data_IF_640693313986
#
_entry.id   IF_640693313986
#
_cell.length_a   1.000
_cell.length_b   1.000
_cell.length_c   1.000
_cell.angle_alpha   90.00
_cell.angle_beta   90.00
_cell.angle_gamma   90.00
#
_symmetry.space_group_name_H-M   'P 1'
#
loop_
_entity.id
_entity.type
_entity.pdbx_description
1 polymer ?
#
# COMPACT_ATOMS: atom_id res chain seq x y z
N UNK A 1 -81.43 -15.03 39.94
CA UNK A 1 -80.22 -13.69 39.81
C UNK A 1 -79.67 -15.01 39.52
N UNK A 2 -78.87 -15.26 38.17
CA UNK A 2 -77.31 -14.54 37.29
C UNK A 2 -77.03 -15.18 38.40
N UNK A 3 -75.16 -15.18 38.55
CA UNK A 3 -74.32 -15.66 37.17
C UNK A 3 -73.61 -17.03 37.96
N UNK A 4 -72.60 -17.45 37.04
CA UNK A 4 -71.97 -18.63 36.60
C UNK A 4 -70.33 -18.62 37.04
N UNK A 5 -69.87 -19.38 37.23
CA UNK A 5 -68.33 -19.69 37.03
C UNK A 5 -67.73 -20.49 38.13
N UNK A 6 -67.33 -21.93 37.59
CA UNK A 6 -66.69 -23.14 37.32
C UNK A 6 -65.24 -22.86 37.30
N UNK A 7 -64.34 -23.53 37.98
CA UNK A 7 -63.26 -24.47 37.69
C UNK A 7 -63.37 -25.80 38.01
N UNK A 8 -62.87 -26.74 37.09
CA UNK A 8 -62.74 -28.10 36.96
C UNK A 8 -61.70 -28.58 37.86
N UNK A 9 -62.04 -29.57 38.93
CA UNK A 9 -60.76 -30.03 39.42
C UNK A 9 -60.69 -32.14 39.20
N UNK A 10 -60.13 -32.33 38.88
CA UNK A 10 -59.30 -33.58 39.73
C UNK A 10 -60.10 -35.26 39.21
N UNK A 11 -59.19 -35.89 38.06
CA UNK A 11 -58.50 -36.88 38.68
C UNK A 11 -59.21 -38.43 38.53
N UNK A 12 -58.93 -39.03 37.57
CA UNK A 12 -59.54 -40.41 36.97
C UNK A 12 -57.92 -41.54 37.46
N UNK A 13 -58.01 -42.05 38.65
CA UNK A 13 -56.86 -43.21 38.57
C UNK A 13 -57.22 -44.17 38.14
N UNK A 14 -56.50 -45.05 37.72
CA UNK A 14 -56.18 -45.96 36.71
C UNK A 14 -54.95 -46.91 36.69
N UNK A 15 -54.56 -47.77 37.23
CA UNK A 15 -53.13 -48.42 37.88
C UNK A 15 -53.33 -49.59 36.74
N UNK A 16 -52.18 -50.23 36.10
CA UNK A 16 -51.89 -51.36 35.72
C UNK A 16 -51.88 -52.16 34.45
N UNK A 17 -50.89 -52.22 33.95
CA UNK A 17 -50.66 -53.50 32.95
C UNK A 17 -48.97 -53.25 32.48
N UNK A 18 -48.19 -53.90 33.32
CA UNK A 18 -46.86 -54.88 33.21
C UNK A 18 -47.29 -55.54 31.41
N UNK A 19 -46.48 -55.08 30.70
CA UNK A 19 -46.46 -55.83 29.50
C UNK A 19 -45.25 -55.00 28.49
N UNK A 20 -43.92 -56.13 29.01
CA UNK A 20 -42.82 -55.83 28.13
C UNK A 20 -43.17 -55.44 26.88
N UNK A 21 -42.61 -54.88 26.00
CA UNK A 21 -42.81 -55.21 24.28
C UNK A 21 -41.89 -53.61 23.78
N UNK A 22 -41.14 -54.39 23.56
CA UNK A 22 -39.89 -54.26 22.05
C UNK A 22 -39.07 -53.12 23.04
N UNK A 23 -38.15 -52.82 23.63
CA UNK A 23 -37.03 -51.50 23.71
C UNK A 23 -36.90 -51.33 21.96
N UNK A 24 -37.53 -50.30 21.49
CA UNK A 24 -37.41 -49.78 20.57
C UNK A 24 -35.51 -49.36 20.58
N UNK A 25 -34.95 -49.81 20.49
CA UNK A 25 -33.41 -48.89 19.88
C UNK A 25 -34.04 -47.77 19.67
N UNK A 26 -33.79 -46.27 20.45
CA UNK A 26 -33.87 -45.30 19.70
C UNK A 26 -32.24 -45.34 19.47
N UNK A 27 -31.93 -45.11 17.95
CA UNK A 27 -30.55 -45.13 17.53
C UNK A 27 -30.98 -43.51 17.99
N UNK A 28 -30.12 -43.65 18.88
CA UNK A 28 -29.35 -42.37 19.44
C UNK A 28 -27.72 -42.05 18.15
N UNK A 29 -29.00 -41.48 17.01
CA UNK A 29 -27.76 -40.78 16.38
C UNK A 29 -27.17 -39.94 17.49
N UNK A 30 -26.32 -40.09 18.13
CA UNK A 30 -25.71 -39.22 18.85
C UNK A 30 -24.34 -38.28 17.17
N UNK A 31 -25.28 -37.57 17.16
CA UNK A 31 -24.56 -36.23 16.91
C UNK A 31 -23.49 -36.04 17.88
N UNK A 32 -22.31 -36.17 17.49
CA UNK A 32 -21.03 -36.22 18.45
C UNK A 32 -20.34 -35.03 17.83
N UNK A 33 -21.28 -33.60 17.22
CA UNK A 33 -20.55 -32.90 17.50
C UNK A 33 -19.60 -32.35 18.51
N UNK A 34 -18.22 -32.53 18.40
CA UNK A 34 -16.86 -32.69 19.05
C UNK A 34 -16.58 -31.15 18.69
N UNK A 35 -16.93 -30.01 19.27
CA UNK A 35 -16.50 -28.69 19.21
C UNK A 35 -14.74 -28.83 20.01
N UNK A 36 -14.25 -29.07 18.76
CA UNK A 36 -12.66 -28.68 19.26
C UNK A 36 -12.46 -27.38 19.32
N UNK A 37 -11.47 -26.94 20.33
CA UNK A 37 -11.00 -25.45 20.58
C UNK A 37 -9.56 -25.64 20.10
N UNK A 38 -9.21 -24.54 19.31
CA UNK A 38 -7.71 -24.86 18.43
C UNK A 38 -7.47 -23.52 18.63
N UNK A 39 -6.75 -24.25 19.98
CA UNK A 39 -5.57 -22.92 20.00
C UNK A 39 -4.24 -22.86 18.85
N UNK A 40 -3.24 -22.32 18.79
CA UNK A 40 -2.28 -22.29 18.19
C UNK A 40 -0.76 -23.31 18.94
N UNK A 41 -1.69 -24.71 18.99
CA UNK A 41 -1.21 -25.79 19.61
C UNK A 41 -0.71 -26.37 17.84
N UNK A 42 0.56 -27.29 17.41
CA UNK A 42 1.19 -27.77 16.50
C UNK A 42 0.31 -29.08 16.60
N UNK A 43 -0.50 -29.46 17.31
CA UNK A 43 -1.15 -30.63 17.47
C UNK A 43 -2.49 -30.77 17.80
N UNK A 44 -3.42 -29.27 17.08
CA UNK A 44 -4.38 -29.44 16.80
C UNK A 44 -5.04 -29.78 15.30
N UNK A 45 -6.32 -30.37 15.42
CA UNK A 45 -6.52 -31.33 14.31
C UNK A 45 -6.91 -30.44 13.11
N UNK A 46 -7.08 -29.63 13.32
CA UNK A 46 -6.87 -28.15 12.70
C UNK A 46 -5.76 -27.51 13.21
N UNK A 47 -4.67 -27.08 11.87
CA UNK A 47 -3.54 -26.33 12.23
C UNK A 47 -4.17 -24.68 11.79
N UNK A 48 -3.55 -23.63 12.59
CA UNK A 48 -4.05 -22.01 12.06
C UNK A 48 -2.94 -21.25 12.93
N UNK A 49 -2.12 -21.00 11.63
CA UNK A 49 -0.76 -20.24 11.35
C UNK A 49 -1.10 -18.92 11.06
N UNK A 50 -0.85 -18.01 11.45
CA UNK A 50 -0.61 -16.43 11.66
C UNK A 50 1.05 -16.00 11.90
N UNK A 51 1.56 -14.71 11.21
CA UNK A 51 2.58 -14.36 11.35
C UNK A 51 2.14 -12.57 11.59
N UNK A 52 2.95 -12.15 12.38
CA UNK A 52 3.65 -10.51 12.07
C UNK A 52 4.13 -10.30 10.46
N UNK A 53 3.44 -9.13 9.79
CA UNK A 53 3.97 -8.89 8.71
C UNK A 53 3.86 -7.25 8.58
N UNK A 54 5.08 -7.18 7.46
CA UNK A 54 5.46 -5.65 7.47
C UNK A 54 5.23 -5.48 5.63
N UNK A 55 4.15 -4.56 5.43
CA UNK A 55 3.92 -4.02 3.99
C UNK A 55 5.06 -2.93 3.25
N UNK A 56 5.10 -2.77 2.66
CA UNK A 56 4.30 -4.34 0.85
C UNK A 56 4.92 -5.68 1.22
N UNK A 57 4.50 -6.68 1.92
CA UNK A 57 4.85 -8.28 1.48
C UNK A 57 3.76 -8.43 0.65
N UNK A 58 4.12 -8.84 -0.63
CA UNK A 58 3.50 -9.82 -1.83
C UNK A 58 4.65 -10.94 -2.22
N UNK A 59 4.55 -11.84 -1.24
CA UNK A 59 5.52 -12.50 -1.20
C UNK A 59 5.47 -13.62 -2.93
N UNK A 60 4.27 -13.43 -3.07
CA UNK A 60 3.54 -14.34 -4.74
C UNK A 60 3.40 -13.62 -5.68
N UNK A 61 3.85 -12.17 -5.54
CA UNK A 61 3.89 -11.51 -6.80
C UNK A 61 2.49 -11.29 -7.36
N UNK A 62 1.01 -11.03 -6.40
CA UNK A 62 -0.12 -11.64 -6.99
C UNK A 62 -1.36 -10.13 -6.26
N UNK A 63 -0.38 -9.58 -5.57
CA UNK A 63 -1.16 -8.23 -4.99
C UNK A 63 -1.73 -8.63 -3.84
N UNK A 64 -1.68 -9.78 -3.67
CA UNK A 64 -2.70 -10.00 -2.02
C UNK A 64 -1.77 -10.24 -1.04
N UNK A 65 -3.02 -10.01 -0.15
CA UNK A 65 -1.83 -10.49 1.40
C UNK A 65 -2.44 -11.56 1.90
N UNK A 66 -1.12 -12.61 2.49
CA UNK A 66 -1.47 -13.87 2.90
C UNK A 66 -1.95 -13.53 4.25
N UNK A 67 -3.30 -14.21 4.56
CA UNK A 67 -4.04 -13.20 6.16
C UNK A 67 -3.64 -14.76 7.14
N UNK A 68 -3.88 -15.94 6.76
CA UNK A 68 -3.93 -17.15 7.51
C UNK A 68 -3.60 -18.32 7.29
N UNK A 69 -3.12 -19.32 7.45
CA UNK A 69 -2.79 -20.46 6.76
C UNK A 69 -3.51 -22.08 7.63
N UNK A 70 -4.11 -22.36 7.01
CA UNK A 70 -5.13 -23.57 7.61
C UNK A 70 -4.73 -24.71 7.41
N UNK A 71 -4.32 -25.56 8.07
CA UNK A 71 -4.35 -26.99 7.82
C UNK A 71 -5.15 -28.53 8.46
N UNK A 72 -5.05 -29.00 7.63
CA UNK A 72 -5.82 -29.93 8.39
C UNK A 72 -4.82 -31.49 8.55
N UNK A 73 -4.76 -31.34 10.03
CA UNK A 73 -4.07 -32.20 10.40
C UNK A 73 -5.20 -33.67 11.21
N UNK A 74 -6.14 -33.50 10.77
CA UNK A 74 -6.93 -35.20 10.67
C UNK A 74 -5.83 -36.14 10.11
N UNK A 75 -5.80 -37.35 10.57
CA UNK A 75 -5.46 -38.66 10.06
C UNK A 75 -6.54 -39.08 9.21
N UNK A 76 -5.67 -39.82 7.88
CA UNK A 76 -6.34 -39.88 6.73
C UNK A 76 -7.82 -40.13 6.43
N UNK A 77 -8.48 -39.85 6.07
CA UNK A 77 -9.60 -39.70 5.12
C UNK A 77 -10.92 -38.67 5.91
N UNK A 78 -10.38 -37.65 6.34
CA UNK A 78 -10.90 -36.70 6.81
C UNK A 78 -10.92 -35.23 5.86
N UNK A 79 -11.29 -34.65 5.15
CA UNK A 79 -11.72 -33.89 4.20
C UNK A 79 -12.64 -32.49 4.77
N UNK A 80 -11.64 -30.88 4.77
CA UNK A 80 -12.64 -30.14 5.81
C UNK A 80 -12.81 -29.31 4.27
N UNK A 81 -13.37 -27.98 4.60
CA UNK A 81 -13.75 -26.81 4.02
C UNK A 81 -14.28 -25.57 4.67
N UNK A 82 -13.34 -24.90 3.90
CA UNK A 82 -13.30 -23.37 4.68
C UNK A 82 -14.86 -22.98 4.06
N UNK A 83 -16.37 -23.08 5.20
CA UNK A 83 -16.94 -22.28 4.87
C UNK A 83 -17.18 -20.80 4.90
N UNK A 84 -16.47 -20.38 5.81
CA UNK A 84 -16.39 -18.73 6.41
C UNK A 84 -15.28 -18.53 6.76
N UNK A 85 -15.11 -17.00 6.74
CA UNK A 85 -13.68 -16.22 7.29
C UNK A 85 -14.45 -14.66 7.30
N UNK A 86 -14.20 -14.51 8.66
CA UNK A 86 -14.62 -12.95 9.52
C UNK A 86 -13.17 -12.21 9.80
N UNK A 87 -13.43 -11.31 9.12
CA UNK A 87 -11.95 -10.55 9.48
C UNK A 87 -12.38 -9.58 10.85
N UNK A 88 -11.80 -8.83 11.65
CA UNK A 88 -11.66 -8.01 12.48
C UNK A 88 -10.39 -7.25 12.23
N UNK A 89 -9.89 -5.67 11.91
CA UNK A 89 -9.20 -4.85 11.81
C UNK A 89 -9.29 -3.76 13.88
N UNK A 90 -8.24 -3.96 14.38
CA UNK A 90 -8.55 -3.18 15.37
C UNK A 90 -7.36 -2.35 14.92
N UNK A 91 -7.32 -0.64 14.79
CA UNK A 91 -6.71 0.08 15.35
C UNK A 91 -6.63 1.20 16.18
N UNK A 92 -5.84 1.47 16.54
CA UNK A 92 -5.11 2.78 17.83
C UNK A 92 -5.33 4.21 17.85
N UNK A 93 -6.85 4.39 17.62
CA UNK A 93 -7.44 5.84 17.87
C UNK A 93 -7.61 6.32 15.86
N UNK A 94 -7.58 5.42 15.25
CA UNK A 94 -7.37 5.44 13.53
C UNK A 94 -8.14 4.62 12.96
N UNK A 95 -9.14 5.03 11.92
CA UNK A 95 -9.83 3.92 11.00
C UNK A 95 -8.57 3.18 10.42
N UNK A 96 -9.02 1.97 10.47
CA UNK A 96 -7.65 0.80 10.28
C UNK A 96 -8.31 0.77 8.70
N UNK A 97 -7.12 -0.42 8.00
CA UNK A 97 -7.49 -0.87 6.55
C UNK A 97 -8.58 -1.83 6.83
N UNK A 98 -8.86 -1.68 5.43
CA UNK A 98 -10.59 -2.31 5.09
C UNK A 98 -10.01 -3.61 4.38
N UNK A 99 -10.23 -5.19 4.90
CA UNK A 99 -9.60 -6.44 3.95
C UNK A 99 -10.84 -6.82 3.45
N UNK A 100 -10.49 -6.70 2.30
CA UNK A 100 -11.64 -7.20 0.41
C UNK A 100 -10.87 -8.34 -0.24
N UNK A 101 -12.23 -8.50 -0.89
CA UNK A 101 -11.54 -9.67 -2.11
C UNK A 101 -10.95 -11.04 -1.32
N UNK A 102 -11.28 -11.59 -0.65
CA UNK A 102 -11.09 -12.92 0.20
C UNK A 102 -11.60 -14.01 -0.67
N UNK A 103 -10.11 -14.80 -0.69
CA UNK A 103 -9.98 -15.75 -1.49
C UNK A 103 -9.69 -17.17 -0.50
N UNK A 104 -10.04 -18.21 -0.84
CA UNK A 104 -9.66 -19.35 -0.15
C UNK A 104 -9.98 -20.70 -0.86
N UNK A 105 -9.35 -21.67 -1.03
CA UNK A 105 -9.81 -23.08 -1.38
C UNK A 105 -11.08 -24.02 -0.67
N UNK A 106 -11.83 -24.65 -1.79
CA UNK A 106 -12.69 -25.20 -1.07
C UNK A 106 -13.00 -26.77 -0.36
N UNK A 107 -11.65 -27.07 -0.31
CA UNK A 107 -11.34 -28.22 0.23
C UNK A 107 -10.34 -28.77 0.48
N UNK A 108 -9.90 -29.42 1.81
CA UNK A 108 -8.75 -29.80 2.33
C UNK A 108 -8.99 -30.95 2.62
N UNK A 109 -8.32 -31.83 2.22
CA UNK A 109 -8.07 -33.00 2.23
C UNK A 109 -6.79 -33.26 3.70
N UNK A 110 -6.34 -34.42 3.88
CA UNK A 110 -6.05 -35.13 5.17
C UNK A 110 -4.46 -34.71 4.80
N UNK A 111 -3.77 -33.89 5.83
CA UNK A 111 -2.31 -33.02 5.66
C UNK A 111 -2.21 -32.06 4.47
N UNK A 112 -3.15 -31.40 3.74
CA UNK A 112 -3.51 -30.30 2.94
C UNK A 112 -3.54 -29.08 3.49
N UNK A 113 -2.55 -27.51 3.16
CA UNK A 113 -2.74 -26.62 3.64
C UNK A 113 -3.45 -25.88 2.41
N UNK A 114 -4.28 -24.45 3.27
CA UNK A 114 -4.97 -23.45 2.09
C UNK A 114 -4.50 -22.30 3.07
N UNK A 115 -4.13 -21.36 2.71
CA UNK A 115 -3.87 -19.95 2.75
C UNK A 115 -5.35 -19.12 2.22
N UNK A 116 -5.61 -18.61 3.19
CA UNK A 116 -7.09 -17.46 3.05
C UNK A 116 -6.23 -16.02 2.24
N UNK A 117 -6.39 -15.65 1.22
CA UNK A 117 -5.64 -14.02 1.21
C UNK A 117 -6.85 -13.25 0.87
N UNK A 118 -6.66 -11.66 0.66
CA UNK A 118 -7.01 -10.67 0.69
C UNK A 118 -6.25 -9.44 0.09
N UNK A 119 -6.90 -8.62 -0.42
CA UNK A 119 -6.67 -7.37 -0.48
C UNK A 119 -6.71 -6.19 0.32
N UNK A 120 -5.64 -6.10 0.57
CA UNK A 120 -5.68 -4.90 2.01
C UNK A 120 -5.58 -3.73 1.42
N UNK A 121 -6.82 -2.61 1.45
CA UNK A 121 -7.65 -1.48 0.99
C UNK A 121 -6.70 -0.59 1.90
N UNK A 122 -5.49 -0.02 1.97
CA UNK A 122 -5.07 1.15 2.74
C UNK A 122 -3.60 2.00 2.38
N UNK A 123 -3.92 3.36 2.17
CA UNK A 123 -3.00 3.94 1.69
C UNK A 123 -1.69 4.41 2.74
N UNK A 124 -2.70 4.19 4.24
CA UNK A 124 -1.78 5.09 5.25
C UNK A 124 -0.86 4.09 6.06
N UNK A 125 0.08 4.65 6.72
CA UNK A 125 1.11 4.25 7.19
C UNK A 125 0.51 3.78 8.83
N UNK A 126 0.97 2.65 9.76
CA UNK A 126 0.29 2.24 10.48
C UNK A 126 0.35 1.07 11.24
N UNK A 127 0.42 0.55 12.37
CA UNK A 127 0.46 -0.48 13.45
C UNK A 127 -1.06 -0.61 13.69
N UNK A 128 -1.81 -2.09 12.96
CA UNK A 128 -3.09 -2.83 13.15
C UNK A 128 -3.17 -3.91 13.42
N UNK A 129 -4.07 -4.50 14.63
CA UNK A 129 -4.03 -6.10 15.14
C UNK A 129 -5.15 -6.61 13.84
N UNK A 130 -4.94 -7.50 13.19
CA UNK A 130 -5.95 -8.29 12.45
C UNK A 130 -6.18 -9.38 13.51
N UNK A 131 -7.47 -9.35 13.36
CA UNK A 131 -8.20 -10.91 13.81
C UNK A 131 -8.38 -11.66 12.81
N UNK A 132 -8.38 -12.87 12.33
CA UNK A 132 -9.12 -13.62 11.63
C UNK A 132 -10.04 -14.76 11.80
N UNK A 133 -10.95 -14.91 12.11
CA UNK A 133 -11.67 -16.17 12.46
C UNK A 133 -12.21 -16.94 10.81
N UNK A 134 -11.73 -18.23 11.26
CA UNK A 134 -11.95 -19.29 10.30
C UNK A 134 -12.80 -19.82 10.39
N UNK A 135 -14.12 -20.66 9.76
CA UNK A 135 -14.64 -22.10 10.31
C UNK A 135 -14.98 -22.62 9.11
N UNK A 136 -14.44 -23.60 9.87
CA UNK A 136 -14.22 -25.32 8.56
C UNK A 136 -15.47 -25.86 9.09
N UNK A 137 -15.70 -26.57 7.98
CA UNK A 137 -16.84 -27.99 8.28
C UNK A 137 -15.77 -28.80 7.38
N UNK A 138 -16.33 -30.06 8.28
CA UNK A 138 -15.61 -31.48 7.57
C UNK A 138 -16.84 -32.56 6.99
N UNK A 139 -16.66 -32.95 5.72
CA UNK A 139 -17.42 -33.69 4.52
C UNK A 139 -17.25 -35.29 4.76
N UNK A 140 -16.83 -35.57 5.93
CA UNK A 140 -17.17 -37.20 6.51
C UNK A 140 -17.59 -37.36 7.76
N UNK A 141 -18.14 -37.93 8.05
CA UNK A 141 -19.48 -38.66 9.29
C UNK A 141 -19.16 -37.24 10.72
N UNK A 142 -20.09 -35.98 9.91
CA UNK A 142 -20.60 -34.86 10.79
C UNK A 142 -19.71 -34.27 11.60
N UNK A 143 -18.24 -34.30 11.19
CA UNK A 143 -17.23 -33.03 11.27
C UNK A 143 -17.84 -31.72 11.61
N UNK A 144 -18.44 -31.27 12.10
CA UNK A 144 -18.25 -29.14 11.70
C UNK A 144 -17.42 -29.09 13.39
N UNK A 145 -16.34 -28.00 12.58
CA UNK A 145 -15.25 -27.67 13.60
C UNK A 145 -15.43 -26.17 12.98
N UNK A 146 -15.80 -25.34 14.10
CA UNK A 146 -16.07 -23.73 14.01
C UNK A 146 -14.31 -23.42 14.69
N UNK A 147 -13.57 -23.08 14.19
CA UNK A 147 -12.48 -22.51 14.84
C UNK A 147 -12.77 -21.34 16.17
N UNK A 148 -13.06 -21.56 17.60
CA UNK A 148 -13.04 -20.99 18.22
C UNK A 148 -12.11 -21.22 19.16
N UNK A 149 -11.80 -19.86 20.05
CA UNK A 149 -10.34 -20.35 20.89
C UNK A 149 -10.12 -18.42 21.00
N UNK A 150 -9.09 -18.97 22.27
CA UNK A 150 -8.80 -17.58 22.48
C UNK A 150 -7.94 -16.26 21.55
N UNK A 151 -8.65 -15.11 21.39
CA UNK A 151 -8.22 -14.48 20.22
C UNK A 151 -6.49 -14.06 20.22
N UNK A 152 -6.14 -13.63 21.05
CA UNK A 152 -4.93 -13.96 21.02
C UNK A 152 -3.55 -14.74 20.32
N UNK A 153 -4.36 -16.38 20.13
CA UNK A 153 -3.49 -16.90 18.92
C UNK A 153 -4.52 -16.77 17.45
N UNK A 154 -5.29 -15.59 17.03
CA UNK A 154 -5.59 -15.05 15.92
C UNK A 154 -5.61 -14.24 16.09
N UNK A 155 -4.99 -13.12 16.39
CA UNK A 155 -4.44 -11.54 16.06
C UNK A 155 -2.78 -11.92 15.21
N UNK A 156 -3.10 -11.07 14.59
CA UNK A 156 -1.41 -11.06 14.66
C UNK A 156 -1.15 -9.27 14.15
N UNK A 157 -0.10 -8.56 13.56
CA UNK A 157 0.28 -6.88 14.02
C UNK A 157 0.56 -7.02 12.28
N UNK A 158 -0.11 -6.72 11.48
CA UNK A 158 0.16 -5.81 9.96
C UNK A 158 0.62 -4.37 10.56
N UNK A 159 1.76 -4.08 10.14
CA UNK A 159 2.76 -3.18 9.62
C UNK A 159 3.05 -2.71 8.75
N UNK A 160 2.16 -1.75 8.33
CA UNK A 160 2.69 -0.57 7.28
C UNK A 160 3.73 0.45 7.73
N UNK A 161 4.48 0.12 7.50
CA UNK A 161 5.85 1.32 7.65
C UNK A 161 5.30 2.86 6.42
N UNK A 162 5.27 3.90 6.98
CA UNK A 162 5.01 5.27 6.63
C UNK A 162 6.50 4.89 4.87
N UNK A 163 5.48 4.80 4.22
CA UNK A 163 6.56 5.24 3.00
C UNK A 163 7.49 5.59 3.33
N UNK A 164 8.96 5.50 3.12
CA UNK A 164 10.32 6.41 4.18
C UNK A 164 10.02 7.48 4.11
N UNK A 165 9.75 8.03 5.18
CA UNK A 165 9.17 9.30 5.27
C UNK A 165 10.73 10.01 4.68
N UNK A 166 10.50 10.58 3.41
CA UNK A 166 11.31 11.29 2.77
C UNK A 166 10.87 12.90 3.82
N UNK A 167 11.56 12.97 5.20
CA UNK A 167 11.38 13.84 5.86
C UNK A 167 12.65 14.58 5.44
N UNK A 168 12.67 15.03 4.38
CA UNK A 168 12.82 16.16 3.11
C UNK A 168 11.00 16.36 3.07
N UNK A 169 10.67 17.05 4.03
CA UNK A 169 10.05 18.51 3.47
C UNK A 169 10.09 18.13 2.24
N UNK A 170 8.62 18.87 1.47
CA UNK A 170 8.68 18.58 0.02
C UNK A 170 9.70 19.62 -0.90
N UNK A 171 10.95 19.95 -0.33
CA UNK A 171 12.10 19.93 -0.52
C UNK A 171 12.89 19.14 -1.06
N UNK A 172 12.54 17.15 -0.34
CA UNK A 172 13.92 16.26 -0.73
C UNK A 172 13.71 15.64 -2.48
N UNK A 173 12.39 15.67 -2.77
CA UNK A 173 11.91 15.32 -3.96
C UNK A 173 12.68 16.26 -4.97
N UNK A 174 14.62 15.73 -5.69
CA UNK A 174 15.57 17.09 -6.32
C UNK A 174 14.37 17.51 -7.54
N UNK A 175 14.64 19.18 -7.12
CA UNK A 175 13.91 20.06 -7.96
C UNK A 175 13.80 19.81 -9.48
N UNK A 176 12.76 19.36 -10.39
CA UNK A 176 13.00 18.73 -11.80
C UNK A 176 12.79 20.30 -12.10
N UNK A 177 13.81 20.96 -12.72
CA UNK A 177 13.72 21.92 -13.97
C UNK A 177 13.16 21.51 -15.13
N UNK A 178 12.30 22.13 -15.55
CA UNK A 178 11.18 21.94 -16.74
C UNK A 178 11.44 23.00 -17.44
N UNK A 179 11.91 24.29 -17.46
CA UNK A 179 12.18 25.53 -18.28
C UNK A 179 13.03 26.45 -17.34
N UNK A 180 13.29 27.21 -18.84
CA UNK A 180 14.17 29.23 -18.00
C UNK A 180 13.17 29.90 -18.90
N UNK A 181 13.71 30.90 -18.70
CA UNK A 181 13.19 31.94 -19.00
C UNK A 181 13.90 33.41 -19.37
N UNK A 182 14.63 34.19 -20.14
CA UNK A 182 15.79 34.83 -20.22
C UNK A 182 15.25 36.69 -20.51
N UNK A 183 15.86 37.21 -19.91
CA UNK A 183 15.31 38.90 -19.45
C UNK A 183 16.48 39.37 -19.83
N UNK A 184 16.90 39.53 -21.10
CA UNK A 184 18.27 39.50 -21.65
C UNK A 184 19.61 38.93 -21.63
N UNK A 185 20.61 38.99 -21.65
CA UNK A 185 21.57 38.60 -21.52
C UNK A 185 22.05 37.79 -20.47
N UNK A 186 22.05 38.80 -19.50
CA UNK A 186 22.44 38.69 -17.81
C UNK A 186 21.59 38.23 -16.81
N UNK A 187 19.90 37.59 -17.01
CA UNK A 187 19.35 37.50 -16.34
C UNK A 187 18.04 35.95 -16.33
N UNK A 188 18.02 35.17 -15.56
CA UNK A 188 17.07 34.17 -16.08
C UNK A 188 16.32 33.97 -14.85
N UNK A 189 14.88 33.75 -15.27
CA UNK A 189 13.79 33.00 -13.95
C UNK A 189 14.36 31.23 -14.53
N UNK A 190 14.32 30.63 -14.03
CA UNK A 190 14.50 28.78 -13.92
C UNK A 190 12.76 28.75 -13.29
N UNK A 191 12.62 27.64 -13.97
CA UNK A 191 10.83 26.73 -13.65
C UNK A 191 11.92 25.32 -13.20
N UNK A 192 10.71 25.08 -13.03
CA UNK A 192 10.45 23.73 -12.31
C UNK A 192 9.03 22.95 -11.57
N UNK A 193 9.31 22.10 -11.24
CA UNK A 193 8.38 21.35 -10.46
C UNK A 193 7.40 22.03 -9.32
N UNK A 194 7.95 22.50 -9.02
CA UNK A 194 7.58 23.54 -7.17
C UNK A 194 8.82 24.39 -7.17
N UNK A 195 8.27 25.33 -6.38
CA UNK A 195 9.29 26.12 -5.79
C UNK A 195 10.14 26.49 -5.05
N UNK A 196 11.30 26.70 -5.19
CA UNK A 196 12.35 26.08 -3.91
C UNK A 196 14.10 26.99 -4.23
N UNK A 197 15.13 26.31 -3.73
CA UNK A 197 16.43 26.95 -4.31
C UNK A 197 17.01 25.27 -4.91
N UNK A 198 17.59 25.17 -6.15
CA UNK A 198 18.24 23.72 -5.99
C UNK A 198 19.64 24.09 -6.58
N UNK A 199 20.72 23.75 -7.23
CA UNK A 199 21.93 23.49 -7.38
C UNK A 199 21.23 23.75 -8.97
N UNK A 200 22.45 24.11 -9.78
CA UNK A 200 22.18 24.58 -11.30
C UNK A 200 23.38 24.85 -11.93
N UNK A 201 23.62 24.44 -13.20
CA UNK A 201 24.75 24.59 -13.62
C UNK A 201 24.56 25.60 -14.72
N UNK A 202 25.39 27.05 -14.46
CA UNK A 202 25.00 28.18 -15.69
C UNK A 202 26.24 27.82 -16.45
N UNK A 203 25.71 28.03 -17.63
CA UNK A 203 26.84 28.17 -18.91
C UNK A 203 26.95 29.41 -19.12
N UNK A 204 28.19 30.51 -19.25
CA UNK A 204 28.12 31.48 -19.00
C UNK A 204 29.43 31.98 -20.04
N UNK A 205 29.73 32.84 -20.53
CA UNK A 205 30.62 33.70 -21.23
C UNK A 205 30.38 35.17 -20.80
N UNK A 206 31.87 35.56 -20.80
CA UNK A 206 32.14 36.88 -20.32
C UNK A 206 31.97 37.79 -21.61
N UNK A 207 31.51 38.65 -21.06
CA UNK A 207 31.37 40.01 -21.73
C UNK A 207 32.68 40.34 -22.70
N UNK A 208 32.80 40.60 -24.00
CA UNK A 208 33.71 40.42 -24.65
C UNK A 208 33.46 41.44 -25.69
N UNK A 209 34.28 41.97 -26.40
CA UNK A 209 34.55 42.31 -27.79
C UNK A 209 33.71 41.20 -28.86
N UNK A 210 32.61 41.47 -29.70
CA UNK A 210 32.29 40.35 -30.86
C UNK A 210 33.28 39.30 -30.96
N UNK A 211 34.55 39.69 -31.33
CA UNK A 211 35.45 38.85 -31.88
C UNK A 211 36.66 38.21 -30.78
N UNK A 212 36.58 38.27 -29.05
CA UNK A 212 36.59 37.62 -28.60
C UNK A 212 36.08 36.01 -28.14
N UNK A 213 37.09 34.91 -29.10
CA UNK A 213 36.31 33.59 -28.89
C UNK A 213 36.87 33.52 -27.60
N UNK A 214 35.96 33.91 -26.49
CA UNK A 214 36.19 33.32 -25.29
C UNK A 214 35.43 32.31 -24.97
N UNK A 215 35.72 31.22 -24.47
CA UNK A 215 35.20 30.08 -24.51
C UNK A 215 34.07 30.09 -23.41
N UNK A 216 32.46 29.11 -23.43
CA UNK A 216 31.61 29.07 -22.85
C UNK A 216 32.15 28.01 -21.68
N UNK A 217 31.96 28.84 -20.16
CA UNK A 217 32.38 28.34 -18.79
C UNK A 217 31.02 27.45 -18.29
N UNK A 218 30.94 26.52 -18.13
CA UNK A 218 30.21 26.18 -16.06
C UNK A 218 30.50 26.50 -14.91
N UNK A 219 28.87 27.25 -14.56
CA UNK A 219 29.47 27.27 -13.24
C UNK A 219 28.04 26.28 -12.31
N UNK A 220 28.35 25.84 -11.16
CA UNK A 220 27.55 25.42 -10.60
C UNK A 220 27.08 26.33 -9.53
N UNK A 221 25.76 26.79 -9.23
CA UNK A 221 25.10 27.93 -8.12
C UNK A 221 24.19 27.37 -7.33
N UNK A 222 23.45 27.85 -5.88
CA UNK A 222 22.25 27.43 -5.72
C UNK A 222 21.20 28.38 -6.73
N UNK A 223 20.16 28.33 -6.67
CA UNK A 223 19.37 29.55 -7.68
C UNK A 223 17.93 29.36 -7.15
N UNK A 224 17.22 30.58 -7.04
CA UNK A 224 15.90 30.26 -7.37
C UNK A 224 14.82 29.52 -8.16
N UNK A 225 13.97 28.32 -7.91
CA UNK A 225 13.07 27.81 -9.21
C UNK A 225 11.85 28.42 -8.40
N UNK A 226 11.14 28.35 -9.67
CA UNK A 226 9.53 28.71 -9.86
C UNK A 226 8.78 27.91 -9.88
N UNK A 227 8.01 27.49 -9.26
CA UNK A 227 6.80 26.57 -9.36
C UNK A 227 5.73 27.41 -10.62
N UNK A 228 5.18 28.29 -10.44
CA UNK A 228 4.69 28.84 -11.29
C UNK A 228 5.12 30.35 -11.41
N UNK A 229 3.87 30.71 -12.28
CA UNK A 229 4.14 32.06 -12.84
C UNK A 229 3.61 33.43 -11.73
N UNK A 230 3.49 33.47 -10.82
CA UNK A 230 2.56 34.01 -9.94
C UNK A 230 3.68 35.29 -9.10
N UNK A 231 4.74 34.58 -8.68
CA UNK A 231 5.99 35.85 -8.26
C UNK A 231 7.45 34.81 -8.43
N UNK A 232 7.65 35.10 -10.48
CA UNK A 232 9.00 35.05 -10.91
C UNK A 232 10.25 35.76 -10.31
N UNK A 233 10.82 34.82 -9.63
CA UNK A 233 12.12 35.22 -9.28
C UNK A 233 13.44 34.55 -10.25
N UNK A 234 14.13 35.81 -10.03
CA UNK A 234 15.02 36.04 -11.82
C UNK A 234 16.51 36.11 -11.18
N UNK A 235 17.43 34.78 -11.77
CA UNK A 235 18.72 35.17 -11.69
C UNK A 235 19.62 36.13 -11.92
N UNK A 236 20.77 37.31 -11.56
CA UNK A 236 21.28 38.02 -12.47
C UNK A 236 22.93 37.38 -12.46
N UNK A 237 23.78 37.42 -13.08
CA UNK A 237 24.88 37.22 -13.79
C UNK A 237 25.16 38.66 -14.17
N UNK A 238 26.36 39.35 -13.38
CA UNK A 238 27.27 40.15 -13.59
C UNK A 238 28.56 40.23 -14.28
N UNK A 239 28.23 41.29 -15.37
CA UNK A 239 29.59 40.84 -16.07
C UNK A 239 30.11 39.91 -17.23
N UNK A 240 29.13 39.03 -17.19
CA UNK A 240 29.08 37.98 -18.43
C UNK A 240 27.65 37.81 -19.09
N UNK A 241 27.26 37.03 -19.63
CA UNK A 241 26.03 36.39 -20.76
C UNK A 241 25.59 34.93 -20.28
N UNK A 242 24.34 34.66 -19.81
CA UNK A 242 23.84 33.26 -19.40
C UNK A 242 23.85 32.67 -21.04
N UNK A 243 24.12 32.05 -21.28
CA UNK A 243 24.45 31.02 -22.43
C UNK A 243 23.44 29.89 -22.29
N UNK A 244 23.22 29.20 -21.41
CA UNK A 244 22.16 28.30 -20.53
C UNK A 244 22.10 28.23 -19.45
N UNK A 245 21.32 27.60 -19.01
CA UNK A 245 20.78 26.49 -17.48
C UNK A 245 20.66 25.57 -17.46
N UNK A 246 21.14 24.32 -16.91
CA UNK A 246 20.56 22.54 -16.39
C UNK A 246 20.64 22.22 -15.04
N UNK A 247 19.86 21.03 -14.83
CA UNK A 247 20.41 20.75 -13.73
C UNK A 247 21.49 20.12 -13.50
N UNK A 248 22.19 19.86 -12.32
CA UNK A 248 23.81 18.96 -12.49
C UNK A 248 23.72 18.15 -12.51
N UNK A 249 22.67 16.99 -12.64
CA UNK A 249 22.27 15.64 -13.10
C UNK A 249 21.91 15.68 -14.45
N UNK A 250 21.41 16.19 -14.53
CA UNK A 250 20.71 15.90 -16.07
C UNK A 250 21.13 16.48 -17.43
N UNK A 251 20.94 15.51 -18.09
CA UNK A 251 21.15 15.78 -20.02
C UNK A 251 20.29 17.13 -20.18
N UNK A 252 19.49 17.70 -19.60
CA UNK A 252 18.38 18.77 -20.45
C UNK A 252 18.74 20.17 -19.77
N UNK A 253 19.23 20.99 -20.85
CA UNK A 253 20.02 22.32 -20.56
C UNK A 253 18.85 23.12 -21.65
N UNK A 254 18.49 23.88 -20.78
CA UNK A 254 17.63 25.27 -21.71
C UNK A 254 18.63 26.36 -22.26
N UNK A 255 18.37 26.33 -23.46
CA UNK A 255 19.79 27.45 -24.37
C UNK A 255 19.06 29.04 -24.46
N UNK A 256 19.65 29.75 -23.77
CA UNK A 256 19.27 30.88 -24.24
C UNK A 256 19.06 31.29 -25.64
N UNK A 257 17.28 31.90 -26.31
CA UNK A 257 16.65 31.67 -27.42
C UNK A 257 17.40 32.48 -28.39
N UNK A 258 18.47 33.49 -28.13
CA UNK A 258 19.16 34.16 -28.98
C UNK A 258 20.82 33.45 -29.15
N UNK A 259 20.99 32.25 -28.47
CA UNK A 259 22.58 31.65 -28.33
C UNK A 259 22.11 30.74 -29.86
N UNK A 260 23.27 31.33 -30.79
CA UNK A 260 23.62 30.22 -31.77
C UNK A 260 24.65 29.17 -31.56
N UNK A 261 24.70 27.89 -31.18
CA UNK A 261 25.15 26.96 -30.85
C UNK A 261 26.38 26.67 -32.09
N UNK A 262 26.14 26.74 -33.28
CA UNK A 262 26.62 26.64 -34.18
C UNK A 262 27.71 27.19 -34.38
N UNK A 263 27.40 28.47 -34.37
CA UNK A 263 28.21 30.30 -34.79
C UNK A 263 28.79 30.22 -33.45
N UNK A 264 28.28 29.83 -31.89
CA UNK A 264 29.24 30.11 -30.71
C UNK A 264 28.86 31.60 -30.43
N UNK A 265 27.98 31.88 -30.81
CA UNK A 265 27.67 33.60 -31.04
C UNK A 265 26.03 34.08 -30.23
N UNK A 266 25.91 35.09 -29.40
CA UNK A 266 24.43 35.65 -29.34
C UNK A 266 24.37 36.61 -30.84
N UNK A 267 23.04 36.15 -31.26
CA UNK A 267 22.43 36.78 -32.32
C UNK A 267 22.02 38.53 -31.20
N UNK A 268 20.99 39.26 -32.07
CA UNK A 268 20.63 40.61 -31.04
C UNK A 268 20.26 40.03 -30.01
N UNK A 269 20.28 40.85 -28.61
CA UNK A 269 19.60 41.19 -27.38
C UNK A 269 18.19 41.06 -27.37
N UNK A 270 17.80 39.83 -26.72
CA UNK A 270 16.05 39.69 -26.64
C UNK A 270 16.04 38.52 -25.49
N UNK A 271 14.84 38.82 -24.80
CA UNK A 271 13.73 37.94 -23.98
C UNK A 271 13.30 36.52 -24.42
N UNK A 272 13.20 35.74 -23.88
CA UNK A 272 12.30 34.73 -24.40
C UNK A 272 12.39 33.43 -23.42
N UNK A 273 11.75 32.33 -23.68
CA UNK A 273 11.98 30.82 -22.86
C UNK A 273 13.11 30.40 -23.85
N UNK A 274 13.75 29.46 -22.89
CA UNK A 274 14.61 28.88 -23.10
C UNK A 274 14.09 27.31 -23.94
N UNK A 275 15.29 27.26 -24.92
CA UNK A 275 15.01 26.59 -26.00
C UNK A 275 15.88 25.15 -25.33
N UNK A 276 14.93 24.04 -25.07
CA UNK A 276 15.67 22.50 -24.71
C UNK A 276 16.49 22.20 -25.30
N UNK A 277 17.78 21.78 -24.63
CA UNK A 277 18.97 20.87 -25.65
C UNK A 277 19.45 20.00 -24.77
N UNK A 278 19.76 19.10 -25.84
CA UNK A 278 20.24 18.04 -24.93
C UNK A 278 21.77 17.92 -25.14
N UNK A 279 22.30 18.98 -25.74
CA UNK A 279 24.02 19.31 -26.38
C UNK A 279 24.50 19.83 -25.37
N UNK A 280 25.86 19.77 -24.68
CA UNK A 280 26.28 20.89 -23.74
C UNK A 280 27.36 22.25 -24.96
N UNK A 281 25.88 23.37 -24.61
CA UNK A 281 27.21 24.28 -24.56
C UNK A 281 28.10 24.74 -25.11
N UNK A 282 28.84 23.93 -23.56
CA UNK A 282 30.73 24.22 -23.38
C UNK A 282 31.33 23.71 -24.65
N UNK A 283 30.98 22.69 -25.69
CA UNK A 283 31.54 22.55 -26.64
C UNK A 283 31.82 23.95 -27.93
N UNK A 284 31.39 25.09 -27.45
CA UNK A 284 31.81 25.95 -28.41
C UNK A 284 33.30 26.50 -27.50
N UNK A 285 34.43 25.84 -28.06
CA UNK A 285 35.75 25.93 -27.79
C UNK A 285 36.56 26.62 -28.97
#
# INVERSE_FOLDING_TARGET
MKRRNLILLLGGTGSAALSTGTGAFSSMEAERSVEVNVVNDDRAFVGYHTEDRVLPEDANGDGKFDIVTVENQFSKGVTIEITDVEITVEADGQEGPEITGLEYGEQLGSGDSETVRGTLDTNKAGEWTVEATVTVEGTADGVSARIFGDTSTRSFMVKREPPEDNTGDASDDPIEITGASYSGNGKVAIYGSRDGETEVVFYLRENGRPNSARPVRSETRTAPINGDDSDVKKTSVSGERIVAVGAVDSEDVYLHPNWNQNECKFGNSGSGKGVPSKADPSSCN
#
